data_IF_797471451142
#
_entry.id   IF_797471451142
#
_cell.length_a   1.000
_cell.length_b   1.000
_cell.length_c   1.000
_cell.angle_alpha   90.00
_cell.angle_beta   90.00
_cell.angle_gamma   90.00
#
_symmetry.space_group_name_H-M   'P 1'
#
loop_
_entity.id
_entity.type
_entity.pdbx_description
1 polymer ?
#
# COMPACT_ATOMS: atom_id res chain seq x y z
N UNK A 1 8.59 24.05 -11.95
CA UNK A 1 8.14 24.07 -10.69
C UNK A 1 9.36 23.23 -9.46
N UNK A 2 9.27 23.60 -8.26
CA UNK A 2 10.35 23.37 -6.91
C UNK A 2 9.24 22.38 -5.97
N UNK A 3 9.50 21.31 -6.03
CA UNK A 3 8.99 21.03 -4.96
C UNK A 3 9.49 21.19 -3.34
N UNK A 4 8.72 21.96 -2.40
CA UNK A 4 9.33 22.00 -1.40
C UNK A 4 9.44 21.07 -0.64
N UNK A 5 8.55 20.15 -0.32
CA UNK A 5 8.25 18.98 1.01
C UNK A 5 9.94 17.83 0.03
N UNK A 6 9.70 16.94 1.33
CA UNK A 6 10.26 16.13 1.42
C UNK A 6 9.79 14.44 1.31
N UNK A 7 8.86 14.42 2.02
CA UNK A 7 7.58 12.99 1.84
C UNK A 7 6.96 13.06 0.29
N UNK A 8 7.21 12.22 -0.23
CA UNK A 8 6.87 12.06 -1.58
C UNK A 8 5.09 11.81 -1.93
N UNK A 9 4.32 12.01 -2.87
CA UNK A 9 3.19 11.92 -3.04
C UNK A 9 2.99 10.53 -3.99
N UNK A 10 2.62 9.69 -3.81
CA UNK A 10 1.72 8.70 -4.84
C UNK A 10 0.00 8.77 -4.75
N UNK A 11 0.13 8.99 -6.16
CA UNK A 11 -1.31 8.97 -6.71
C UNK A 11 -1.97 7.88 -7.33
N UNK A 12 -2.92 7.34 -7.69
CA UNK A 12 -3.95 6.41 -7.90
C UNK A 12 -4.18 6.89 -9.41
N UNK A 13 -3.79 6.81 -10.89
CA UNK A 13 -4.63 7.01 -12.23
C UNK A 13 -6.06 6.53 -12.18
N UNK A 14 -7.40 7.07 -12.24
CA UNK A 14 -8.57 6.37 -12.69
C UNK A 14 -9.43 6.75 -13.41
N UNK A 15 -10.33 6.80 -13.47
CA UNK A 15 -11.39 7.86 -14.75
C UNK A 15 -11.46 8.90 -14.42
N UNK A 16 -11.29 9.46 -12.81
CA UNK A 16 -11.23 11.02 -13.12
C UNK A 16 -9.91 11.97 -13.41
N UNK A 17 -8.94 11.06 -13.81
CA UNK A 17 -7.25 11.50 -13.66
C UNK A 17 -6.71 10.95 -14.81
N UNK A 18 -7.52 10.22 -15.56
CA UNK A 18 -6.53 9.52 -16.95
C UNK A 18 -6.13 10.57 -17.91
N UNK A 19 -6.56 11.39 -18.26
CA UNK A 19 -6.49 12.16 -19.58
C UNK A 19 -5.05 12.69 -19.81
N UNK A 20 -4.73 13.11 -20.45
CA UNK A 20 -2.81 14.00 -20.10
C UNK A 20 -3.12 15.81 -19.76
N UNK A 21 -4.45 16.24 -19.69
CA UNK A 21 -4.63 17.69 -19.05
C UNK A 21 -4.66 17.30 -17.50
N UNK A 22 -5.34 16.38 -17.13
CA UNK A 22 -5.29 15.70 -15.69
C UNK A 22 -4.45 15.27 -15.23
N UNK A 23 -3.46 14.45 -15.81
CA UNK A 23 -2.01 13.81 -15.59
C UNK A 23 -0.68 15.22 -14.96
N UNK A 24 -0.76 16.17 -15.59
CA UNK A 24 -0.32 17.04 -16.31
C UNK A 24 -0.44 18.11 -15.08
N UNK A 25 -2.06 17.95 -14.58
CA UNK A 25 -2.34 19.10 -13.69
C UNK A 25 -2.06 18.54 -12.46
N UNK A 26 -2.13 17.27 -11.84
CA UNK A 26 -1.85 16.46 -10.68
C UNK A 26 -0.61 15.99 -10.37
N UNK A 27 0.46 16.11 -11.58
CA UNK A 27 2.14 16.60 -11.69
C UNK A 27 2.17 17.58 -11.07
N UNK A 28 1.89 19.07 -11.66
CA UNK A 28 1.59 19.96 -11.35
C UNK A 28 1.31 20.36 -9.49
N UNK A 29 0.18 20.06 -9.58
CA UNK A 29 0.03 19.35 -8.16
C UNK A 29 1.14 19.48 -6.87
N UNK A 30 1.50 18.60 -6.97
CA UNK A 30 2.36 17.28 -6.27
C UNK A 30 2.53 16.27 -6.70
N UNK A 31 1.90 15.30 -7.38
CA UNK A 31 2.32 13.21 -7.72
C UNK A 31 4.02 13.73 -7.98
N UNK A 32 4.40 12.57 -6.95
CA UNK A 32 5.92 12.33 -7.88
C UNK A 32 5.86 11.15 -8.25
N UNK A 33 5.04 9.85 -7.90
CA UNK A 33 4.71 8.49 -7.99
C UNK A 33 3.08 8.47 -8.58
N UNK A 34 3.09 7.66 -9.82
CA UNK A 34 2.07 7.70 -10.14
C UNK A 34 1.26 5.99 -9.98
N UNK A 35 0.52 5.61 -9.27
CA UNK A 35 -0.08 4.29 -9.42
C UNK A 35 -1.65 4.38 -10.19
N UNK A 36 -1.17 2.32 -10.78
CA UNK A 36 -1.78 1.95 -11.63
C UNK A 36 -2.57 1.03 -11.35
N UNK A 37 -3.75 0.57 -10.46
CA UNK A 37 -4.46 -0.36 -10.20
C UNK A 37 -4.87 -1.95 -11.35
N UNK A 38 -3.89 -2.86 -11.35
CA UNK A 38 -4.52 -3.69 -12.06
C UNK A 38 -5.76 -4.45 -11.73
N UNK A 39 -6.48 -4.52 -10.47
CA UNK A 39 -7.80 -4.66 -10.33
C UNK A 39 -8.71 -4.37 -11.06
N UNK A 40 -8.67 -2.99 -11.68
CA UNK A 40 -9.52 -2.10 -12.79
C UNK A 40 -9.07 -1.68 -14.40
N UNK A 41 -7.50 -1.57 -14.14
CA UNK A 41 -7.02 -1.89 -15.76
C UNK A 41 -6.66 -3.05 -16.28
N UNK A 42 -6.74 -2.64 -17.70
CA UNK A 42 -6.76 -3.43 -18.68
C UNK A 42 -5.40 -3.38 -19.73
N UNK A 43 -4.55 -4.33 -20.08
CA UNK A 43 -3.77 -4.35 -20.23
C UNK A 43 -3.26 -2.79 -21.60
N UNK A 44 -4.12 -3.05 -22.07
CA UNK A 44 -4.63 -1.97 -23.61
C UNK A 44 -4.45 -0.40 -22.88
N UNK A 45 -4.81 -0.13 -21.13
CA UNK A 45 -5.19 1.24 -20.89
C UNK A 45 -4.19 1.37 -19.99
N UNK A 46 -3.63 0.19 -19.45
CA UNK A 46 -1.81 0.38 -19.18
C UNK A 46 -1.03 0.45 -19.87
N UNK A 47 -1.16 0.26 -21.11
CA UNK A 47 -0.16 0.94 -22.13
C UNK A 47 -0.18 2.32 -22.25
N UNK A 48 -1.54 2.86 -22.37
CA UNK A 48 -1.49 3.85 -23.25
C UNK A 48 -1.41 4.70 -22.05
N UNK A 49 -1.50 4.56 -20.19
CA UNK A 49 -0.99 5.56 -19.51
C UNK A 49 0.14 5.62 -19.10
N UNK A 50 0.68 4.24 -19.47
CA UNK A 50 2.35 4.44 -19.46
C UNK A 50 2.51 5.51 -20.62
N UNK A 51 2.30 5.27 -21.64
CA UNK A 51 2.63 5.99 -22.79
C UNK A 51 2.64 8.04 -22.35
N UNK A 52 1.28 7.88 -21.58
CA UNK A 52 1.32 9.87 -21.69
C UNK A 52 2.15 9.94 -20.20
N UNK A 53 2.39 9.19 -19.31
CA UNK A 53 3.15 9.24 -18.10
C UNK A 53 4.68 9.60 -18.76
N UNK A 54 4.82 9.14 -19.62
CA UNK A 54 6.43 9.27 -20.05
C UNK A 54 6.42 10.56 -20.81
N UNK A 55 5.41 10.54 -21.18
CA UNK A 55 5.42 11.91 -22.57
C UNK A 55 5.47 13.37 -21.37
N UNK A 56 4.66 13.23 -20.56
CA UNK A 56 4.43 14.30 -19.31
C UNK A 56 5.89 14.17 -18.47
N UNK A 57 6.49 13.27 -18.01
CA UNK A 57 7.61 13.04 -18.31
C UNK A 57 9.12 13.71 -19.10
N UNK A 58 8.76 13.47 -19.71
CA UNK A 58 9.81 14.38 -20.91
C UNK A 58 9.26 15.67 -21.10
N UNK A 59 7.71 15.68 -21.67
CA UNK A 59 7.50 17.65 -21.35
C UNK A 59 7.94 18.30 -20.16
N UNK A 60 7.50 17.73 -18.55
CA UNK A 60 8.15 18.27 -17.18
C UNK A 60 9.80 19.06 -17.51
N UNK A 61 10.36 17.84 -18.22
CA UNK A 61 11.63 17.70 -17.80
C UNK A 61 12.09 17.13 -16.58
N UNK A 62 11.43 16.38 -15.61
CA UNK A 62 11.49 15.82 -14.30
C UNK A 62 10.98 14.54 -14.24
N UNK A 63 11.59 14.27 -13.27
CA UNK A 63 11.25 12.43 -13.30
C UNK A 63 9.79 12.04 -12.38
N UNK A 64 9.17 11.31 -13.33
CA UNK A 64 7.75 10.80 -12.95
C UNK A 64 7.98 9.04 -12.74
N UNK A 65 7.48 8.83 -10.95
CA UNK A 65 7.59 7.08 -10.72
C UNK A 65 6.52 6.28 -11.23
N UNK A 66 6.49 5.36 -12.24
CA UNK A 66 5.23 4.82 -12.15
C UNK A 66 5.25 3.59 -11.61
N UNK A 67 4.32 3.14 -10.58
CA UNK A 67 3.62 2.10 -9.76
C UNK A 67 2.76 1.11 -10.44
N UNK A 68 2.81 -0.08 -10.77
CA UNK A 68 1.97 -0.98 -11.01
C UNK A 68 1.36 -1.53 -9.82
N UNK A 69 0.24 -1.74 -9.30
CA UNK A 69 -0.05 -2.43 -7.86
C UNK A 69 -0.97 -3.56 -8.91
N UNK A 70 -0.42 -4.58 -8.60
CA UNK A 70 -0.92 -5.92 -8.61
C UNK A 70 -2.39 -6.40 -8.03
N UNK A 71 -2.98 -7.24 -8.53
CA UNK A 71 -4.54 -7.13 -7.67
C UNK A 71 -4.16 -8.75 -6.51
N UNK A 72 -3.30 -9.41 -6.72
CA UNK A 72 -3.53 -10.88 -5.17
C UNK A 72 -4.57 -11.33 -5.82
N UNK A 73 -4.93 -12.30 -4.64
CA UNK A 73 -6.01 -13.44 -4.92
C UNK A 73 -7.11 -12.62 -3.92
N UNK A 74 -8.37 -12.59 -4.78
CA UNK A 74 -9.50 -12.28 -4.32
C UNK A 74 -10.73 -13.72 -3.42
N UNK A 75 -10.58 -13.44 -2.20
CA UNK A 75 -11.54 -14.76 -1.81
C UNK A 75 -12.91 -13.96 -1.64
N UNK A 76 -14.28 -14.30 -2.04
CA UNK A 76 -15.13 -13.56 -2.16
C UNK A 76 -16.46 -15.07 -1.95
N UNK A 77 -17.44 -14.33 -1.62
CA UNK A 77 -18.81 -15.10 -1.49
C UNK A 77 -19.34 -15.68 -3.11
N UNK A 78 -19.82 -16.29 -3.05
CA UNK A 78 -20.31 -17.00 -4.65
C UNK A 78 -21.72 -15.85 -4.58
N UNK A 79 -22.48 -16.70 -5.23
CA UNK A 79 -23.96 -16.20 -5.66
C UNK A 79 -25.20 -16.75 -4.51
N UNK A 80 -24.95 -15.69 -3.60
CA UNK A 80 -26.11 -16.16 -2.25
C UNK A 80 -27.38 -16.28 -2.95
N UNK A 81 -28.49 -16.93 -2.83
CA UNK A 81 -29.96 -17.26 -2.79
C UNK A 81 -31.00 -15.83 -2.78
N UNK A 82 -31.26 -15.09 -4.03
CA UNK A 82 -31.85 -13.90 -3.41
C UNK A 82 -30.89 -12.65 -3.79
N UNK A 83 -29.95 -13.07 -3.75
CA UNK A 83 -28.57 -12.09 -3.93
C UNK A 83 -27.80 -10.90 -2.62
N UNK A 84 -28.85 -11.90 -1.84
CA UNK A 84 -28.41 -10.62 -0.26
C UNK A 84 -29.03 -11.62 1.04
N UNK A 85 -28.25 -11.31 1.85
CA UNK A 85 -29.18 -12.13 3.00
C UNK A 85 -28.74 -10.98 4.06
N UNK A 86 -29.47 -11.09 4.73
CA UNK A 86 -29.06 -10.31 6.29
C UNK A 86 -29.07 -11.54 7.39
N UNK A 87 -27.87 -11.30 8.17
CA UNK A 87 -27.34 -11.87 9.35
C UNK A 87 -27.51 -11.25 10.67
N UNK A 88 -28.21 -12.40 11.37
CA UNK A 88 -28.78 -11.58 13.13
C UNK A 88 -27.24 -11.98 13.89
N UNK A 89 -26.92 -11.65 14.98
CA UNK A 89 -26.19 -11.81 16.04
C UNK A 89 -26.70 -12.51 16.95
N UNK A 90 -25.84 -13.70 17.03
CA UNK A 90 -25.92 -15.26 17.67
C UNK A 90 -26.70 -15.76 16.52
N UNK A 91 -26.99 -15.95 15.56
CA UNK A 91 -27.18 -16.64 14.16
C UNK A 91 -26.79 -17.75 13.91
N UNK A 92 -26.69 -18.79 14.13
CA UNK A 92 -25.67 -20.31 13.49
C UNK A 92 -26.14 -19.99 11.91
N UNK A 93 -25.06 -20.24 10.90
CA UNK A 93 -25.05 -20.00 9.60
C UNK A 93 -23.86 -21.31 9.12
N UNK A 94 -24.43 -21.69 8.29
CA UNK A 94 -23.36 -22.75 7.08
C UNK A 94 -22.77 -22.01 6.24
N UNK A 95 -21.51 -22.53 5.95
CA UNK A 95 -21.20 -22.40 4.64
C UNK A 95 -20.79 -23.12 3.73
N UNK A 96 -20.65 -23.41 2.74
CA UNK A 96 -20.33 -24.20 1.69
C UNK A 96 -19.65 -24.24 0.89
N UNK A 97 -19.01 -25.15 0.24
CA UNK A 97 -17.37 -24.86 -0.42
C UNK A 97 -18.40 -25.36 -2.18
N UNK A 98 -19.07 -24.16 -2.82
CA UNK A 98 -19.59 -24.30 -4.20
C UNK A 98 -19.62 -22.72 -4.18
N UNK A 99 -20.26 -22.50 -5.40
CA UNK A 99 -20.41 -21.42 -6.31
C UNK A 99 -22.08 -20.53 -5.78
N UNK A 100 -22.67 -21.24 -6.18
CA UNK A 100 -23.66 -21.36 -5.63
C UNK A 100 -24.58 -22.72 -4.56
N UNK A 101 -25.39 -21.92 -3.29
CA UNK A 101 -25.63 -22.75 -2.59
C UNK A 101 -27.37 -23.28 -2.99
N UNK A 102 -27.22 -24.27 -2.58
CA UNK A 102 -28.36 -25.43 -2.95
C UNK A 102 -29.46 -24.98 -1.77
N UNK A 103 -29.32 -25.29 -0.79
CA UNK A 103 -29.96 -24.55 0.45
C UNK A 103 -29.66 -22.92 0.48
N UNK A 104 -31.20 -22.34 0.19
CA UNK A 104 -31.52 -21.22 0.67
C UNK A 104 -30.42 -20.41 2.15
N UNK A 105 -30.76 -21.47 2.82
CA UNK A 105 -29.53 -20.59 4.36
C UNK A 105 -28.27 -20.87 3.96
N UNK A 106 -27.71 -21.47 3.09
CA UNK A 106 -26.46 -21.79 3.07
C UNK A 106 -25.62 -20.55 2.08
N UNK A 107 -24.82 -20.24 2.82
CA UNK A 107 -23.77 -18.93 2.02
C UNK A 107 -22.48 -19.63 1.23
N UNK A 108 -22.52 -19.63 0.04
CA UNK A 108 -21.75 -20.20 -0.75
C UNK A 108 -19.98 -19.58 -0.14
N UNK A 109 -19.47 -19.76 -0.41
CA UNK A 109 -17.38 -19.56 -1.00
C UNK A 109 -16.77 -21.11 -1.94
N UNK A 110 -16.74 -20.53 -2.72
CA UNK A 110 -16.14 -21.29 -4.26
C UNK A 110 -14.63 -21.05 -4.18
N UNK A 111 -13.96 -21.59 -2.75
CA UNK A 111 -12.45 -21.41 -2.53
C UNK A 111 -12.03 -22.82 -1.72
N UNK A 112 -11.97 -23.46 -2.26
CA UNK A 112 -11.75 -25.28 -1.56
C UNK A 112 -10.27 -24.85 -0.66
N UNK A 113 -9.34 -23.94 -0.83
CA UNK A 113 -8.02 -23.74 -0.03
C UNK A 113 -8.67 -22.91 1.47
N UNK A 114 -9.54 -22.54 1.21
CA UNK A 114 -9.93 -21.73 2.53
C UNK A 114 -10.82 -22.33 3.44
N UNK A 115 -11.49 -23.70 3.05
CA UNK A 115 -12.33 -24.66 3.66
C UNK A 115 -10.94 -25.65 4.15
N UNK A 116 -10.07 -26.10 3.55
CA UNK A 116 -8.52 -26.77 4.01
C UNK A 116 -7.92 -25.73 5.08
N UNK A 117 -7.83 -24.87 5.25
CA UNK A 117 -7.02 -23.44 5.96
C UNK A 117 -7.50 -23.18 6.96
N UNK A 118 -9.17 -22.97 7.22
CA UNK A 118 -9.44 -22.88 8.09
C UNK A 118 -9.56 -23.84 9.21
N UNK A 119 -9.56 -23.36 10.64
CA UNK A 119 -9.97 -24.01 11.84
C UNK A 119 -11.21 -23.37 12.86
N UNK A 120 -11.55 -24.32 13.51
CA UNK A 120 -12.10 -23.92 14.74
C UNK A 120 -12.09 -22.89 15.61
N UNK A 121 -12.66 -22.05 15.89
CA UNK A 121 -12.54 -20.51 16.36
C UNK A 121 -12.02 -19.81 15.78
N UNK A 122 -11.57 -19.92 13.99
CA UNK A 122 -10.75 -18.94 13.86
C UNK A 122 -11.94 -17.72 13.32
N UNK A 123 -11.81 -16.35 13.19
CA UNK A 123 -12.41 -15.22 12.54
C UNK A 123 -12.88 -15.23 11.02
N UNK A 124 -13.58 -15.22 11.02
CA UNK A 124 -14.27 -15.30 9.20
C UNK A 124 -15.16 -13.90 8.89
N UNK A 125 -14.61 -12.81 8.59
CA UNK A 125 -14.82 -11.19 8.20
C UNK A 125 -15.44 -11.16 6.62
N UNK A 126 -16.74 -10.92 6.50
CA UNK A 126 -17.28 -10.52 5.06
C UNK A 126 -17.64 -9.17 4.94
N UNK A 127 -17.38 -8.30 3.79
CA UNK A 127 -17.81 -7.13 3.33
C UNK A 127 -16.59 -6.07 4.08
N UNK A 128 -15.15 -6.07 4.10
CA UNK A 128 -13.83 -5.34 4.94
C UNK A 128 -14.81 -5.53 6.38
N UNK A 129 -14.79 -6.65 7.05
CA UNK A 129 -14.98 -6.53 8.10
C UNK A 129 -16.45 -5.94 8.84
N UNK A 130 -17.24 -5.83 7.63
CA UNK A 130 -18.66 -5.32 8.72
C UNK A 130 -19.50 -6.21 8.95
N UNK A 131 -19.45 -7.36 8.30
CA UNK A 131 -20.02 -8.68 9.71
C UNK A 131 -18.89 -9.70 9.66
N UNK A 132 -18.69 -10.10 11.09
CA UNK A 132 -17.65 -11.17 11.73
C UNK A 132 -18.64 -11.83 12.83
N UNK A 133 -18.03 -13.28 12.21
CA UNK A 133 -18.36 -14.60 12.78
C UNK A 133 -17.31 -15.32 12.89
N UNK A 134 -17.54 -16.39 13.68
CA UNK A 134 -16.53 -17.31 14.45
C UNK A 134 -16.97 -18.51 13.94
N UNK A 135 -15.86 -19.67 13.40
CA UNK A 135 -15.83 -20.96 12.91
C UNK A 135 -16.43 -21.64 14.48
N UNK A 136 -17.65 -22.88 14.59
CA UNK A 136 -17.62 -23.89 15.09
C UNK A 136 -17.22 -25.02 15.06
N UNK A 137 -17.44 -25.46 13.39
CA UNK A 137 -17.18 -26.67 12.86
C UNK A 137 -16.65 -26.26 12.14
N UNK A 138 -15.50 -26.78 10.91
CA UNK A 138 -14.88 -26.85 9.91
C UNK A 138 -14.76 -28.57 9.64
N UNK A 139 -15.54 -28.39 7.87
CA UNK A 139 -15.14 -29.95 7.07
C UNK A 139 -14.29 -29.24 6.01
N UNK A 140 -14.47 -30.39 5.05
CA UNK A 140 -13.66 -30.58 3.51
C UNK A 140 -15.05 -30.03 2.94
N UNK A 141 -15.73 -29.91 3.11
CA UNK A 141 -17.04 -29.16 2.36
C UNK A 141 -17.66 -28.30 2.40
N UNK A 142 -17.97 -28.01 3.94
CA UNK A 142 -19.00 -27.28 5.10
C UNK A 142 -18.02 -26.67 6.02
N UNK A 143 -18.12 -25.61 6.76
CA UNK A 143 -18.15 -24.62 7.85
C UNK A 143 -18.80 -24.21 8.75
N UNK A 144 -19.61 -24.87 9.85
CA UNK A 144 -20.68 -24.01 10.50
C UNK A 144 -20.05 -22.77 11.31
N UNK A 145 -20.91 -21.50 11.57
CA UNK A 145 -20.09 -20.08 12.26
C UNK A 145 -21.25 -19.87 13.54
N UNK A 146 -20.74 -18.55 13.83
CA UNK A 146 -21.26 -18.05 15.09
C UNK A 146 -21.78 -16.74 14.38
N UNK A 147 -22.47 -16.01 14.40
CA UNK A 147 -22.40 -14.64 13.92
C UNK A 147 -22.34 -13.82 15.04
N UNK A 148 -21.10 -13.39 15.14
CA UNK A 148 -20.67 -12.20 16.37
C UNK A 148 -20.97 -10.47 15.97
N UNK A 149 -21.09 -10.25 14.92
CA UNK A 149 -21.53 -8.81 14.21
C UNK A 149 -22.28 -9.29 13.11
N UNK A 150 -23.70 -9.02 12.88
CA UNK A 150 -24.74 -9.44 11.91
C UNK A 150 -24.88 -7.93 11.19
N UNK A 151 -25.70 -8.26 10.02
CA UNK A 151 -25.13 -7.32 9.19
C UNK A 151 -25.64 -7.86 7.49
N UNK A 152 -26.35 -6.75 6.29
CA UNK A 152 -26.36 -7.30 5.35
C UNK A 152 -25.17 -7.99 4.16
N UNK A 153 -25.16 -9.25 3.91
CA UNK A 153 -24.12 -9.99 2.84
C UNK A 153 -25.14 -9.91 1.61
N UNK A 154 -23.48 -9.32 0.39
CA UNK A 154 -24.56 -9.74 -0.69
C UNK A 154 -23.28 -10.42 -1.33
N UNK A 155 -23.78 -10.52 -2.66
CA UNK A 155 -23.40 -11.55 -3.85
C UNK A 155 -21.54 -10.71 -4.19
N UNK A 156 -20.61 -12.04 -3.94
CA UNK A 156 -19.16 -11.22 -4.21
C UNK A 156 -18.82 -10.71 -3.58
N UNK A 157 -19.35 -10.56 -2.55
CA UNK A 157 -18.92 -9.67 -1.14
C UNK A 157 -17.22 -10.35 -0.78
N UNK A 158 -16.06 -9.71 -0.47
CA UNK A 158 -15.02 -10.24 0.05
C UNK A 158 -15.17 -10.76 1.59
N UNK A 159 -13.96 -11.81 1.50
CA UNK A 159 -13.77 -12.68 2.50
C UNK A 159 -12.74 -12.54 3.45
N UNK A 160 -12.28 -12.30 4.75
CA UNK A 160 -10.99 -12.00 5.20
C UNK A 160 -11.30 -12.94 6.44
N UNK A 161 -9.80 -13.52 6.52
CA UNK A 161 -9.76 -14.96 7.48
C UNK A 161 -8.36 -14.38 7.77
N UNK A 162 -8.30 -13.68 9.18
CA UNK A 162 -7.21 -12.94 10.03
C UNK A 162 -6.35 -14.30 10.57
N UNK A 163 -6.81 -14.77 11.15
CA UNK A 163 -6.15 -16.25 11.99
C UNK A 163 -5.49 -16.94 10.95
N UNK A 164 -5.81 -16.86 9.86
CA UNK A 164 -6.03 -18.22 8.52
C UNK A 164 -4.26 -17.68 8.01
N UNK A 165 -3.44 -18.27 7.83
CA UNK A 165 -2.23 -18.52 6.57
C UNK A 165 -3.54 -19.91 5.47
N UNK A 166 -3.21 -18.51 4.66
CA UNK A 166 -4.08 -19.15 2.99
C UNK A 166 -2.92 -19.79 2.23
N UNK A 167 -3.17 -21.32 2.08
CA UNK A 167 -2.19 -22.13 0.98
C UNK A 167 -2.45 -20.99 -0.52
N UNK A 168 -2.36 -19.99 -1.03
CA UNK A 168 -2.08 -19.29 -2.01
C UNK A 168 -1.37 -18.32 -2.63
N UNK A 169 -0.85 -18.75 -3.64
CA UNK A 169 0.23 -17.28 -4.08
C UNK A 169 -0.19 -16.48 -4.04
N UNK A 170 0.71 -15.56 -3.58
CA UNK A 170 0.53 -14.40 -3.55
C UNK A 170 0.25 -13.36 -5.03
N UNK A 171 0.80 -14.43 -6.14
CA UNK A 171 0.43 -14.16 -7.84
C UNK A 171 -0.77 -15.17 -8.11
N UNK A 172 -1.86 -14.34 -8.50
CA UNK A 172 -2.78 -15.35 -9.63
C UNK A 172 -2.18 -15.29 -10.91
N UNK A 173 -2.76 -16.39 -11.75
CA UNK A 173 -2.26 -16.24 -13.13
C UNK A 173 -2.62 -14.77 -14.03
N UNK A 174 -3.66 -14.22 -13.13
CA UNK A 174 -3.54 -12.67 -13.94
C UNK A 174 -2.53 -11.78 -13.53
N UNK A 175 -2.30 -11.83 -12.37
CA UNK A 175 -1.04 -10.77 -11.75
C UNK A 175 -0.23 -11.45 -12.79
N UNK A 176 0.43 -12.75 -12.96
CA UNK A 176 1.91 -13.00 -13.69
C UNK A 176 1.56 -12.44 -15.67
N UNK A 177 0.11 -12.48 -15.72
CA UNK A 177 0.13 -11.29 -17.36
C UNK A 177 -0.12 -10.10 -17.00
N UNK A 178 0.14 -9.61 -15.97
CA UNK A 178 0.05 -7.89 -15.82
C UNK A 178 1.24 -7.58 -15.70
N UNK A 179 2.38 -8.82 -14.50
CA UNK A 179 3.30 -8.20 -14.17
C UNK A 179 4.20 -8.31 -15.83
N UNK A 180 3.98 -9.51 -16.70
CA UNK A 180 4.42 -9.97 -17.81
C UNK A 180 4.68 -8.28 -18.33
N UNK A 181 3.47 -7.75 -18.72
CA UNK A 181 3.35 -6.69 -19.70
C UNK A 181 3.55 -5.36 -18.91
N UNK A 182 3.74 -4.96 -17.99
CA UNK A 182 4.25 -3.71 -16.77
C UNK A 182 5.65 -4.14 -16.96
N UNK A 183 6.29 -5.05 -16.74
CA UNK A 183 8.14 -4.58 -16.96
C UNK A 183 8.08 -5.02 -18.56
N UNK A 184 7.70 -5.75 -19.43
CA UNK A 184 7.78 -4.87 -20.85
C UNK A 184 7.66 -3.61 -20.95
N UNK A 185 6.87 -2.72 -20.79
CA UNK A 185 6.77 -1.33 -20.78
C UNK A 185 7.68 -0.46 -19.81
N UNK A 186 8.49 -1.36 -19.27
CA UNK A 186 9.55 -0.60 -18.28
C UNK A 186 8.73 0.89 -17.26
N UNK A 187 7.85 -0.29 -16.06
CA UNK A 187 7.60 0.57 -15.10
C UNK A 187 8.88 0.42 -14.00
N UNK A 188 8.92 1.49 -13.15
CA UNK A 188 9.47 1.62 -12.03
C UNK A 188 9.55 0.54 -11.14
N UNK A 189 8.07 0.56 -10.54
CA UNK A 189 8.00 -0.40 -9.49
C UNK A 189 7.01 -1.11 -9.86
N UNK A 190 6.82 -2.21 -8.90
CA UNK A 190 5.40 -3.27 -9.27
C UNK A 190 5.27 -3.69 -7.25
N UNK A 191 4.08 -3.21 -7.04
CA UNK A 191 3.45 -3.68 -5.35
C UNK A 191 2.74 -4.71 -5.29
N UNK A 192 3.29 -5.94 -4.87
CA UNK A 192 2.47 -7.12 -4.48
C UNK A 192 1.83 -7.38 -2.98
N UNK A 193 0.03 -7.07 -3.28
CA UNK A 193 -1.00 -7.45 -2.67
C UNK A 193 -0.64 -8.60 -2.08
N UNK A 194 -1.63 -8.90 -0.50
CA UNK A 194 -1.57 -10.38 0.28
C UNK A 194 -0.30 -10.87 0.39
N UNK A 195 0.81 -10.10 0.81
CA UNK A 195 2.17 -10.60 1.14
C UNK A 195 1.98 -11.28 2.89
N UNK A 196 2.01 -12.50 2.53
CA UNK A 196 1.90 -13.48 3.72
C UNK A 196 3.30 -13.82 4.95
N UNK A 197 4.02 -14.13 3.59
CA UNK A 197 5.63 -15.00 4.07
C UNK A 197 6.59 -14.10 2.90
N UNK A 198 7.60 -14.53 3.43
CA UNK A 198 8.83 -13.87 2.54
C UNK A 198 9.04 -14.56 1.36
N UNK A 199 7.99 -15.94 1.11
CA UNK A 199 8.55 -16.58 -0.64
C UNK A 199 7.99 -15.94 -1.20
N UNK A 200 6.40 -15.19 -0.80
CA UNK A 200 5.57 -14.79 -1.53
C UNK A 200 6.26 -13.17 -2.63
N UNK A 201 7.27 -12.75 -1.63
CA UNK A 201 8.42 -11.61 -2.39
C UNK A 201 9.55 -12.16 -2.85
N UNK A 202 9.83 -13.04 -2.74
CA UNK A 202 10.96 -13.56 -3.35
C UNK A 202 10.42 -14.33 -4.63
N UNK A 203 9.31 -14.80 -5.05
CA UNK A 203 8.71 -14.85 -6.06
C UNK A 203 9.07 -14.24 -6.93
N UNK A 204 8.28 -13.06 -6.78
CA UNK A 204 8.12 -11.49 -7.11
C UNK A 204 9.41 -11.08 -7.79
N UNK A 205 10.26 -10.88 -7.12
CA UNK A 205 11.63 -10.66 -7.23
C UNK A 205 12.40 -11.51 -8.75
N UNK A 206 12.16 -13.32 -8.26
CA UNK A 206 12.93 -13.85 -9.73
C UNK A 206 12.10 -13.54 -10.82
N UNK A 207 10.92 -13.32 -10.78
CA UNK A 207 10.07 -12.97 -12.31
C UNK A 207 10.17 -11.44 -13.01
N UNK A 208 10.68 -10.75 -11.68
CA UNK A 208 11.06 -9.31 -11.81
C UNK A 208 12.59 -8.70 -12.52
N UNK A 209 13.58 -9.84 -11.66
CA UNK A 209 14.70 -10.17 -11.97
C UNK A 209 15.19 -8.47 -12.46
N UNK A 210 15.28 -7.96 -11.81
CA UNK A 210 16.03 -6.27 -11.76
C UNK A 210 15.41 -4.98 -12.57
N UNK A 211 14.03 -5.30 -13.53
CA UNK A 211 14.05 -4.61 -14.39
C UNK A 211 12.64 -3.91 -13.45
N UNK A 212 12.17 -3.85 -12.26
CA UNK A 212 11.59 -2.78 -11.89
C UNK A 212 11.44 -2.82 -10.00
N UNK A 213 11.30 -2.05 -9.35
CA UNK A 213 11.69 -2.29 -7.85
C UNK A 213 10.86 -2.78 -7.43
N UNK A 214 10.48 -4.14 -6.30
CA UNK A 214 9.35 -4.31 -5.48
C UNK A 214 8.95 -3.96 -4.39
N UNK A 215 7.92 -3.34 -4.38
CA UNK A 215 7.27 -3.41 -2.96
C UNK A 215 6.25 -4.04 -2.20
N UNK A 216 6.09 -4.78 -0.81
CA UNK A 216 5.72 -5.67 -0.19
C UNK A 216 4.40 -4.49 0.25
N UNK A 217 3.61 -5.04 0.17
CA UNK A 217 1.71 -4.52 1.09
C UNK A 217 1.94 -5.20 2.40
N UNK A 218 2.01 -4.66 3.33
CA UNK A 218 1.85 -4.85 4.38
C UNK A 218 0.20 -4.77 4.90
N UNK A 219 -0.50 -6.26 4.54
CA UNK A 219 -1.88 -6.30 4.95
C UNK A 219 -2.33 -7.27 5.52
N UNK A 220 -1.83 -8.22 5.92
CA UNK A 220 -2.10 -9.22 6.25
C UNK A 220 -1.20 -9.11 7.90
N UNK A 221 -1.99 -9.80 8.98
CA UNK A 221 -1.14 -10.13 10.64
C UNK A 221 0.15 -11.01 10.31
N UNK A 222 -0.41 -12.13 9.52
CA UNK A 222 1.00 -12.82 9.04
C UNK A 222 1.99 -12.04 8.66
N UNK A 223 2.10 -11.24 7.64
CA UNK A 223 3.42 -10.18 7.48
C UNK A 223 4.12 -9.77 7.93
N UNK A 224 3.21 -9.07 9.52
CA UNK A 224 4.12 -8.42 10.51
C UNK A 224 4.70 -9.45 11.25
N UNK A 225 4.71 -10.44 11.05
CA UNK A 225 5.29 -11.37 12.11
C UNK A 225 6.61 -12.11 11.57
N UNK A 226 6.94 -11.92 10.00
CA UNK A 226 7.68 -11.91 8.87
C UNK A 226 8.35 -10.94 9.01
N UNK A 227 8.16 -9.68 9.27
CA UNK A 227 8.32 -8.61 8.76
C UNK A 227 9.66 -8.13 8.39
N UNK A 228 10.91 -8.82 9.20
CA UNK A 228 12.27 -8.51 8.88
C UNK A 228 12.67 -9.20 7.80
N UNK A 229 12.18 -10.57 7.14
CA UNK A 229 12.58 -11.29 6.14
C UNK A 229 11.94 -10.68 4.82
N UNK A 230 10.58 -10.19 5.37
CA UNK A 230 10.06 -9.35 3.69
C UNK A 230 10.99 -8.13 3.70
N UNK A 231 11.27 -7.35 4.99
CA UNK A 231 11.88 -6.64 4.64
C UNK A 231 13.48 -7.08 3.68
N UNK A 232 14.16 -7.55 4.07
CA UNK A 232 14.88 -8.16 3.56
C UNK A 232 15.33 -8.53 1.78
N UNK A 233 14.53 -9.09 1.60
CA UNK A 233 13.70 -9.48 0.30
C UNK A 233 13.37 -8.30 -0.73
N UNK A 234 12.23 -7.09 -0.11
CA UNK A 234 11.66 -6.48 -0.83
C UNK A 234 12.35 -5.12 -0.84
N UNK A 235 12.30 -3.91 -1.97
CA UNK A 235 12.97 -3.08 -2.04
C UNK A 235 12.48 -1.48 -1.33
N UNK A 236 10.87 -1.94 -1.44
CA UNK A 236 10.27 -1.05 -0.41
C UNK A 236 8.98 -1.77 0.54
N UNK A 237 8.25 -1.06 0.96
CA UNK A 237 7.02 -1.28 1.58
C UNK A 237 6.27 -0.58 1.59
N UNK A 238 4.90 -0.85 1.58
CA UNK A 238 3.56 -0.26 1.68
C UNK A 238 2.81 -0.78 3.05
N UNK A 239 2.31 0.18 3.82
CA UNK A 239 1.31 -0.05 4.93
C UNK A 239 -0.17 0.07 4.47
N UNK A 240 -0.71 -0.74 4.26
CA UNK A 240 -2.36 -0.63 3.80
C UNK A 240 -3.36 -0.60 4.88
N UNK A 241 -3.43 0.79 5.26
CA UNK A 241 -4.36 0.77 6.44
C UNK A 241 -5.49 0.15 6.51
N UNK A 242 -6.59 0.47 5.57
CA UNK A 242 -7.49 -0.17 5.39
C UNK A 242 -7.97 -1.73 5.50
N UNK A 243 -6.66 -2.57 4.70
CA UNK A 243 -7.01 -3.60 4.50
C UNK A 243 -6.38 -4.41 6.05
N UNK A 244 -5.42 -4.02 6.72
CA UNK A 244 -4.78 -4.03 8.03
C UNK A 244 -5.87 -3.82 9.25
N UNK A 245 -6.75 -2.68 8.88
CA UNK A 245 -7.82 -2.65 9.43
C UNK A 245 -8.85 -3.45 9.45
N UNK A 246 -9.39 -4.12 8.72
CA UNK A 246 -10.29 -5.84 8.34
C UNK A 246 -9.17 -6.70 9.08
N UNK A 247 -8.34 -6.78 8.93
CA UNK A 247 -7.55 -8.03 9.56
C UNK A 247 -7.07 -7.82 10.96
N UNK A 248 -6.87 -6.52 11.25
CA UNK A 248 -6.52 -6.41 13.22
C UNK A 248 -7.47 -5.54 13.61
N UNK A 249 -7.48 -5.49 14.84
CA UNK A 249 -8.28 -4.30 15.77
C UNK A 249 -7.82 -3.24 15.27
N UNK A 250 -9.08 -2.57 15.45
CA UNK A 250 -8.61 -0.89 14.39
C UNK A 250 -7.50 -0.13 15.61
N UNK A 251 -7.63 -0.59 17.14
CA UNK A 251 -6.87 0.34 17.49
C UNK A 251 -5.55 -0.46 17.73
N UNK A 252 -5.14 -1.27 17.28
CA UNK A 252 -3.59 -1.88 16.59
C UNK A 252 -3.26 -1.45 15.74
N UNK A 253 -3.67 -0.89 15.18
CA UNK A 253 -3.47 -0.52 13.88
C UNK A 253 -2.05 0.91 13.79
N UNK A 254 -2.47 1.54 14.35
CA UNK A 254 -1.64 3.17 14.17
C UNK A 254 -0.07 2.10 15.40
N UNK A 255 -0.13 1.60 16.39
CA UNK A 255 1.11 1.14 16.39
C UNK A 255 1.71 0.20 15.15
N UNK A 256 0.85 -0.83 14.82
CA UNK A 256 1.41 -1.73 13.47
C UNK A 256 2.15 -0.85 12.52
N UNK A 257 1.37 0.74 12.02
CA UNK A 257 1.44 1.84 10.90
C UNK A 257 3.11 2.03 11.53
N UNK A 258 3.63 2.75 13.09
CA UNK A 258 4.86 3.02 13.40
C UNK A 258 5.72 1.57 13.82
N UNK A 259 5.55 0.68 13.73
CA UNK A 259 6.55 -0.70 13.66
C UNK A 259 6.92 -0.65 12.35
N UNK A 260 5.64 -0.97 11.33
CA UNK A 260 6.74 -1.20 9.88
C UNK A 260 7.42 0.18 9.03
N UNK A 261 6.64 1.44 9.53
CA UNK A 261 7.57 2.79 9.38
C UNK A 261 9.17 2.46 9.67
N UNK A 262 9.06 2.65 10.94
CA UNK A 262 10.17 2.15 11.66
C UNK A 262 11.57 1.34 10.96
N UNK A 263 10.57 0.18 10.67
CA UNK A 263 11.45 -1.22 10.14
C UNK A 263 11.83 -0.77 9.07
N UNK A 264 11.28 -0.45 8.09
CA UNK A 264 11.60 0.24 6.86
C UNK A 264 13.36 1.34 6.66
N UNK A 265 12.69 2.29 8.10
CA UNK A 265 14.13 2.95 7.67
C UNK A 265 14.68 3.01 8.63
N UNK A 266 14.65 1.74 9.80
CA UNK A 266 15.81 0.95 9.88
C UNK A 266 16.93 0.24 8.83
N UNK A 267 16.06 -0.60 7.98
CA UNK A 267 16.31 -0.97 6.83
C UNK A 267 16.90 0.12 5.30
N UNK A 268 16.47 1.21 5.23
CA UNK A 268 17.12 2.03 4.73
C UNK A 268 15.92 1.92 3.15
N UNK A 269 15.16 1.44 3.58
CA UNK A 269 14.14 0.99 2.61
C UNK A 269 13.01 1.98 2.87
N UNK A 270 12.52 2.30 1.77
CA UNK A 270 11.02 3.55 1.04
C UNK A 270 9.88 2.68 1.93
N UNK A 271 9.11 3.83 2.46
CA UNK A 271 7.98 2.98 2.72
C UNK A 271 6.58 3.83 2.60
N UNK A 272 5.58 3.60 1.76
CA UNK A 272 4.19 4.08 1.71
C UNK A 272 3.46 4.01 2.50
N UNK A 273 2.58 5.05 3.18
CA UNK A 273 1.60 5.21 4.26
C UNK A 273 0.44 5.06 3.42
N UNK A 274 -0.95 4.48 2.94
CA UNK A 274 -1.43 4.19 1.61
C UNK A 274 -2.97 3.65 2.35
N UNK A 275 -4.47 3.82 1.66
CA UNK A 275 -5.62 4.07 1.89
C UNK A 275 -5.99 4.82 3.58
N UNK A 276 -7.27 5.35 2.87
CA UNK A 276 -7.84 6.02 4.41
C UNK A 276 -7.18 7.32 4.63
N UNK A 277 -6.42 7.77 3.74
CA UNK A 277 -5.92 9.08 4.03
C UNK A 277 -6.43 10.62 3.83
N UNK A 278 -7.07 10.89 2.96
CA UNK A 278 -8.45 11.78 2.49
C UNK A 278 -9.13 11.59 1.81
N UNK A 279 -10.10 10.54 2.37
CA UNK A 279 -11.32 9.78 1.51
C UNK A 279 -12.40 10.31 1.65
N UNK A 280 -12.74 11.34 2.33
CA UNK A 280 -13.84 12.18 2.17
C UNK A 280 -13.75 13.33 1.14
N UNK A 281 -12.53 13.30 0.65
CA UNK A 281 -12.43 14.36 -0.52
C UNK A 281 -12.63 13.36 -1.43
N UNK A 282 -12.87 12.25 -1.65
CA UNK A 282 -13.51 11.71 -2.76
C UNK A 282 -14.92 12.34 -3.26
N UNK A 283 -15.53 13.06 -2.36
CA UNK A 283 -16.89 13.54 -2.48
C UNK A 283 -16.89 14.92 -2.01
N UNK A 284 -16.02 15.38 -1.03
CA UNK A 284 -16.17 17.01 -0.74
C UNK A 284 -14.89 17.62 -1.24
N UNK A 285 -15.12 18.95 -1.72
CA UNK A 285 -13.73 19.68 -1.69
C UNK A 285 -12.54 20.24 -0.77
N UNK A 286 -12.98 19.88 0.38
CA UNK A 286 -11.75 19.81 1.83
C UNK A 286 -12.26 18.53 2.45
N UNK A 287 -10.83 18.24 3.33
CA UNK A 287 -10.73 17.09 3.88
C UNK A 287 -11.35 17.30 5.46
N UNK A 288 -11.73 16.24 6.52
CA UNK A 288 -12.26 16.12 7.92
C UNK A 288 -10.68 16.65 8.44
N UNK A 289 -10.67 17.32 9.60
CA UNK A 289 -9.60 17.69 10.51
C UNK A 289 -9.03 15.83 11.29
N UNK A 290 -9.95 15.09 11.14
CA UNK A 290 -9.18 13.71 11.76
C UNK A 290 -8.03 13.81 10.46
N UNK A 291 -8.62 13.18 9.08
CA UNK A 291 -7.95 12.79 8.17
C UNK A 291 -6.76 13.69 7.89
N UNK A 292 -6.77 14.99 7.79
CA UNK A 292 -5.63 15.84 8.18
C UNK A 292 -4.84 15.68 8.91
N UNK A 293 -4.94 14.99 10.71
CA UNK A 293 -4.21 15.13 11.70
C UNK A 293 -3.08 13.48 10.88
N UNK A 294 -4.16 12.83 10.68
CA UNK A 294 -3.56 11.28 10.08
C UNK A 294 -2.75 11.48 9.10
N UNK A 295 -2.48 11.98 8.17
CA UNK A 295 -1.77 12.69 7.26
C UNK A 295 -0.20 13.01 7.72
N UNK A 296 -0.70 14.25 8.67
CA UNK A 296 0.09 15.08 9.41
C UNK A 296 1.10 13.94 10.70
N UNK A 297 0.15 12.89 10.92
CA UNK A 297 1.17 11.84 12.13
C UNK A 297 1.85 10.94 11.12
N UNK A 298 1.60 10.18 9.74
CA UNK A 298 1.93 9.68 8.92
C UNK A 298 3.11 10.23 8.74
N UNK A 299 3.49 11.17 8.04
CA UNK A 299 4.62 12.63 7.81
C UNK A 299 5.62 12.84 9.60
N UNK A 300 4.94 12.62 10.13
CA UNK A 300 6.11 12.85 11.62
C UNK A 300 6.32 11.50 11.80
N UNK A 301 5.99 10.43 11.15
CA UNK A 301 6.66 8.65 11.92
C UNK A 301 7.54 8.47 10.55
N UNK A 302 7.73 9.54 9.94
CA UNK A 302 8.65 9.32 8.56
C UNK A 302 8.44 8.85 7.78
N UNK A 303 7.51 8.48 6.97
CA UNK A 303 6.90 7.74 5.63
C UNK A 303 8.24 8.51 4.80
N UNK A 304 8.11 8.16 3.51
CA UNK A 304 9.29 8.08 2.78
C UNK A 304 8.00 8.80 1.59
N UNK A 305 6.75 8.20 1.82
CA UNK A 305 6.17 8.68 0.64
C UNK A 305 4.23 8.38 1.52
N UNK A 306 3.18 8.92 1.10
CA UNK A 306 1.99 8.92 1.10
C UNK A 306 1.22 8.88 -0.04
N UNK A 307 0.28 8.28 -0.11
CA UNK A 307 -0.87 7.99 -1.36
C UNK A 307 -2.36 7.78 -1.03
N UNK A 308 -2.77 8.50 -2.01
CA UNK A 308 -4.06 8.88 -2.66
C UNK A 308 -4.58 7.81 -3.22
N UNK A 309 -5.56 7.12 -2.98
CA UNK A 309 -6.13 5.85 -3.96
C UNK A 309 -7.70 6.50 -4.32
N UNK A 310 -9.02 6.44 -4.19
CA UNK A 310 -9.62 6.37 -4.64
C UNK A 310 -10.21 7.87 -4.90
N UNK A 311 -9.66 8.74 -3.70
CA UNK A 311 -9.50 10.64 -4.23
C UNK A 311 -8.90 10.82 -5.38
N UNK A 312 -8.15 10.59 -6.10
CA UNK A 312 -7.58 10.57 -7.31
C UNK A 312 -7.89 10.22 -8.30
N UNK A 313 -8.08 8.88 -8.14
CA UNK A 313 -8.82 7.66 -9.36
C UNK A 313 -10.49 8.10 -9.71
N UNK A 314 -10.85 8.06 -8.75
CA UNK A 314 -12.65 8.41 -9.10
C UNK A 314 -13.32 9.94 -8.39
N UNK A 315 -12.35 9.97 -7.51
CA UNK A 315 -13.14 11.56 -6.33
C UNK A 315 -13.41 12.30 -7.60
N UNK A 316 -14.27 13.39 -7.22
CA UNK A 316 -15.00 14.96 -7.44
C UNK A 316 -13.58 15.89 -7.65
N UNK A 317 -13.13 16.08 -6.51
CA UNK A 317 -11.82 16.70 -6.60
C UNK A 317 -10.01 16.39 -6.48
N UNK A 318 -9.99 15.52 -7.65
CA UNK A 318 -8.73 14.67 -7.71
C UNK A 318 -7.45 15.87 -7.29
N UNK A 319 -7.57 16.66 -8.29
CA UNK A 319 -6.13 17.72 -8.30
C UNK A 319 -6.16 18.42 -6.86
N UNK A 320 -7.24 19.10 -5.87
CA UNK A 320 -7.12 19.57 -4.43
C UNK A 320 -6.93 18.58 -3.64
N UNK A 321 -7.30 17.16 -4.03
CA UNK A 321 -6.55 15.51 -2.89
C UNK A 321 -5.59 16.12 -2.75
N UNK A 322 -4.65 16.06 -3.91
CA UNK A 322 -2.96 16.20 -4.17
C UNK A 322 -2.47 17.77 -3.41
N UNK A 323 -3.52 18.90 -3.94
CA UNK A 323 -2.77 20.27 -3.40
C UNK A 323 -3.07 19.67 -2.01
N UNK A 324 -4.09 19.14 -0.97
CA UNK A 324 -4.11 19.00 -0.09
C UNK A 324 -3.05 18.51 1.05
N UNK A 325 -2.39 17.14 0.27
CA UNK A 325 -1.74 16.45 0.99
C UNK A 325 -0.59 17.05 0.95
N UNK A 326 0.16 17.79 -0.35
CA UNK A 326 1.57 18.72 -0.65
C UNK A 326 1.20 19.62 0.23
N UNK A 327 0.03 20.47 0.84
CA UNK A 327 0.41 21.24 2.21
C UNK A 327 0.01 20.84 3.02
N UNK A 328 -0.06 19.98 3.76
CA UNK A 328 -0.06 19.19 5.07
C UNK A 328 1.02 18.55 4.91
N UNK A 329 1.97 17.75 4.12
CA UNK A 329 3.56 17.36 4.25
C UNK A 329 4.08 18.50 4.39
N UNK A 330 4.38 19.76 3.71
CA UNK A 330 5.17 21.00 3.72
C UNK A 330 4.81 21.74 5.31
N UNK A 331 3.75 22.19 5.68
CA UNK A 331 3.30 22.27 7.12
C UNK A 331 4.22 21.43 7.83
N UNK A 332 3.92 19.99 7.91
CA UNK A 332 4.53 19.06 9.00
C UNK A 332 6.18 19.15 8.94
N UNK A 333 6.64 19.07 7.75
CA UNK A 333 8.35 18.70 7.66
C UNK A 333 8.93 20.74 7.84
N UNK A 334 7.71 21.74 7.73
CA UNK A 334 8.35 22.97 8.38
C UNK A 334 8.18 23.27 10.19
N UNK A 335 7.38 22.40 10.49
CA UNK A 335 7.14 22.36 12.09
C UNK A 335 8.48 22.72 12.82
N UNK A 336 8.82 23.15 13.69
CA UNK A 336 9.87 23.36 14.72
C UNK A 336 10.25 21.85 15.25
N UNK A 337 8.97 21.06 15.27
CA UNK A 337 9.22 19.62 16.15
C UNK A 337 9.73 18.41 15.44
N UNK A 338 8.71 18.77 13.97
CA UNK A 338 9.65 17.64 12.84
C UNK A 338 11.01 17.05 12.87
N UNK A 339 12.35 18.01 12.85
CA UNK A 339 13.34 17.21 12.67
C UNK A 339 13.80 17.00 14.16
N UNK A 340 13.79 17.71 15.33
CA UNK A 340 13.66 16.62 16.74
C UNK A 340 12.88 15.56 16.52
N UNK A 341 12.25 15.24 16.31
CA UNK A 341 11.50 14.18 16.44
C UNK A 341 11.50 12.90 15.90
N UNK A 342 12.06 13.25 14.21
CA UNK A 342 12.76 12.51 13.29
C UNK A 342 14.47 11.68 14.23
N UNK A 343 15.24 13.18 14.74
CA UNK A 343 16.28 12.53 15.73
C UNK A 343 16.26 11.82 16.26
N UNK A 344 15.20 12.20 17.22
CA UNK A 344 14.92 11.01 18.42
C UNK A 344 14.57 9.79 17.74
N UNK A 345 13.91 9.19 16.56
CA UNK A 345 13.66 8.08 16.26
C UNK A 345 14.95 7.46 15.39
N UNK A 346 16.03 8.08 15.30
CA UNK A 346 17.53 7.61 14.19
C UNK A 346 18.02 6.10 15.63
N UNK A 347 18.74 5.43 14.44
CA UNK A 347 18.85 4.09 14.99
C UNK A 347 20.72 4.76 14.92
N UNK A 348 21.31 3.59 16.18
CA UNK A 348 22.55 3.86 15.75
C UNK A 348 22.63 3.22 14.10
N UNK A 349 24.22 3.54 13.84
CA UNK A 349 24.90 3.38 12.29
C UNK A 349 24.96 1.86 12.59
N UNK A 350 24.95 1.11 11.66
CA UNK A 350 25.79 -0.25 11.54
C UNK A 350 27.13 -0.06 11.42
N UNK A 351 27.91 -0.80 11.71
CA UNK A 351 29.21 -0.92 11.62
C UNK A 351 30.31 -1.46 10.30
N UNK A 352 29.48 -0.25 9.36
CA UNK A 352 29.74 -0.64 7.92
C UNK A 352 30.22 1.17 7.49
N UNK A 353 31.59 1.07 6.39
CA UNK A 353 32.33 2.29 5.59
C UNK A 353 30.76 3.22 5.12
N UNK A 354 29.53 2.70 4.91
CA UNK A 354 28.77 3.18 4.29
C UNK A 354 28.11 4.22 5.03
N UNK A 355 27.46 3.64 6.39
CA UNK A 355 26.70 4.16 7.54
C UNK A 355 27.71 5.00 8.21
N UNK A 356 29.02 4.54 8.27
CA UNK A 356 29.82 5.92 8.57
C UNK A 356 29.84 7.18 8.40
N UNK A 357 29.70 7.09 6.86
CA UNK A 357 29.96 8.35 5.65
C UNK A 357 28.58 8.75 5.86
N UNK A 358 27.27 8.50 5.85
CA UNK A 358 26.30 8.80 6.32
C UNK A 358 26.10 9.63 7.73
N UNK A 359 26.56 8.74 8.56
CA UNK A 359 26.51 9.52 10.26
C UNK A 359 26.97 10.65 10.04
N UNK A 360 28.19 10.93 9.49
CA UNK A 360 29.23 12.12 9.31
C UNK A 360 28.32 13.27 7.98
N UNK A 361 28.02 12.56 7.54
CA UNK A 361 26.76 13.98 6.12
C UNK A 361 26.08 14.34 7.14
N UNK A 362 25.14 13.32 8.16
CA UNK A 362 24.41 14.11 8.89
C UNK A 362 24.47 15.40 9.74
N UNK A 363 25.36 15.03 10.21
CA UNK A 363 26.56 15.31 11.32
C UNK A 363 27.19 17.37 10.84
N UNK A 364 27.63 16.54 9.95
CA UNK A 364 28.20 17.25 8.73
C UNK A 364 27.20 18.56 8.34
N UNK A 365 26.16 18.23 7.79
CA UNK A 365 24.86 18.86 7.21
C UNK A 365 24.53 19.90 8.17
N UNK A 366 23.87 19.41 9.46
CA UNK A 366 23.48 20.02 10.24
C UNK A 366 24.48 20.69 10.66
N UNK A 367 25.90 20.82 11.25
CA UNK A 367 26.79 21.91 11.80
C UNK A 367 26.89 23.11 11.10
N UNK A 368 26.90 22.85 9.55
CA UNK A 368 27.13 24.12 8.63
C UNK A 368 26.04 24.13 7.86
N UNK A 369 25.03 23.80 8.25
CA UNK A 369 23.65 24.07 7.77
C UNK A 369 23.68 24.41 6.26
N UNK A 370 24.11 23.02 5.45
CA UNK A 370 24.51 22.85 4.58
C UNK A 370 23.12 22.93 3.39
N UNK A 371 23.45 23.85 1.90
CA UNK A 371 22.20 24.24 1.27
C UNK A 371 21.74 22.84 0.51
N UNK A 372 22.89 21.79 0.07
CA UNK A 372 22.36 20.44 -0.32
C UNK A 372 23.03 19.41 0.44
N UNK A 373 22.34 17.95 0.28
CA UNK A 373 23.55 16.82 -0.34
C UNK A 373 23.46 16.22 -1.70
N UNK A 374 25.01 16.32 -2.21
CA UNK A 374 24.77 15.71 -3.73
C UNK A 374 25.45 14.42 -3.53
N UNK A 375 24.72 13.08 -4.11
CA UNK A 375 25.01 12.27 -4.00
C UNK A 375 25.31 11.78 -5.35
N UNK A 376 26.54 11.24 -5.83
CA UNK A 376 26.26 10.55 -6.99
C UNK A 376 26.10 9.22 -6.95
N UNK A 377 25.45 8.28 -7.91
CA UNK A 377 25.03 6.90 -7.88
C UNK A 377 25.37 6.66 -9.30
N UNK A 378 25.09 4.92 -9.09
CA UNK A 378 24.74 4.34 -10.79
C UNK A 378 23.07 3.54 -10.32
N UNK A 379 22.92 3.14 -9.26
CA UNK A 379 21.91 2.17 -8.82
C UNK A 379 21.00 3.07 -7.59
N UNK A 380 20.97 4.30 -7.39
CA UNK A 380 20.19 4.93 -6.44
C UNK A 380 20.29 4.76 -5.31
N UNK A 381 21.45 3.51 -4.82
CA UNK A 381 21.58 3.51 -3.08
C UNK A 381 22.26 4.06 -2.39
N UNK A 382 23.29 5.18 -2.60
CA UNK A 382 23.79 6.16 -2.03
C UNK A 382 22.77 7.02 -1.69
N UNK A 383 21.62 7.79 -2.54
CA UNK A 383 20.47 8.65 -2.23
C UNK A 383 19.68 7.92 -1.23
N UNK A 384 19.26 6.85 -1.06
CA UNK A 384 18.50 6.11 -0.58
C UNK A 384 19.06 6.05 0.85
N UNK A 385 20.42 5.80 0.98
CA UNK A 385 20.98 5.67 2.05
C UNK A 385 21.08 6.98 2.42
N UNK A 386 21.47 8.43 1.88
CA UNK A 386 21.07 9.31 2.45
C UNK A 386 19.75 10.14 2.73
N UNK A 387 18.50 9.52 2.39
CA UNK A 387 17.74 9.80 2.93
C UNK A 387 17.14 9.36 3.87
N UNK A 388 17.67 8.23 4.27
CA UNK A 388 17.29 7.16 5.67
C UNK A 388 17.62 7.92 6.75
N UNK A 389 18.84 8.90 6.70
CA UNK A 389 19.50 10.11 8.01
C UNK A 389 18.47 11.02 7.51
N UNK A 390 17.69 11.27 6.69
CA UNK A 390 16.66 12.61 7.10
C UNK A 390 17.46 13.47 7.07
N UNK A 391 18.31 14.39 6.17
CA UNK A 391 19.26 15.18 6.53
C UNK A 391 17.96 16.29 6.02
N UNK A 392 18.30 17.76 7.14
CA UNK A 392 18.07 19.02 7.03
C UNK A 392 18.14 19.41 5.39
N UNK A 393 18.92 19.36 4.97
CA UNK A 393 18.99 20.05 3.46
C UNK A 393 18.87 18.85 2.56
N UNK A 394 17.91 20.03 1.52
CA UNK A 394 17.63 18.94 0.27
C UNK A 394 18.84 17.79 -0.05
N UNK A 395 18.28 16.26 -0.83
CA UNK A 395 19.24 15.62 -1.84
C UNK A 395 18.97 15.73 -2.45
N UNK A 396 20.28 16.33 -3.56
CA UNK A 396 20.03 15.93 -4.74
C UNK A 396 21.54 14.55 -5.52
N UNK A 397 20.19 13.69 -6.23
CA UNK A 397 20.85 12.71 -6.26
C UNK A 397 21.23 12.72 -8.35
N UNK A 398 22.36 12.39 -8.23
CA UNK A 398 22.95 12.50 -9.70
C UNK A 398 23.14 11.16 -10.46
N UNK A 399 22.80 11.03 -11.33
CA UNK A 399 22.84 9.20 -12.11
C UNK A 399 23.10 9.56 -13.33
N UNK A 400 24.11 8.63 -13.92
CA UNK A 400 24.30 8.76 -15.62
C UNK A 400 23.13 7.97 -16.44
N UNK A 401 22.03 7.11 -15.59
CA UNK A 401 20.98 6.79 -15.68
C UNK A 401 20.24 7.40 -16.14
#
# INVERSE_FOLDING_TARGET
>A
MRRRRKTKIVATIGPASSTPEKIKALFDAGVDVFRINMSHTSHALLTELHGTLRAQEAAAGRPIGILVDLQGPKIRLGTLPGGSRILKDGEQVRFVRKVQADDPNDIPIPHPEVFAAMKMRHTLLIDDGKVRLRLLSVKDYYADAMVVVGGEIKDRKGVNLPDTLLPIPAMTPKDRSDLDMALNLGVDWVALSFVQRVEDVAELKKVVAGRAAVLAKIEKPKALESLGEILDMADALMVARGDLGVELPLEAVPGRQKQIIRAARKAGKPVVVATQMLESMITASVPTRAEVSDVATAVFDGADAVMLSAETASGAHPVEAVQVMDRIATAVEGDPTFIPEMNAQRNAPEETTADAIMQAVHEVTHTIRAKAVVCWTKSGSTGLRAARERPEAPIIVLTPL
#
